data_IF_506448005455
#
_entry.id   IF_506448005455
#
_cell.length_a   1.000
_cell.length_b   1.000
_cell.length_c   1.000
_cell.angle_alpha   90.00
_cell.angle_beta   90.00
_cell.angle_gamma   90.00
#
_symmetry.space_group_name_H-M   'P 1'
#
loop_
_entity.id
_entity.type
_entity.pdbx_description
1 polymer ?
#
# COMPACT_ATOMS: atom_id res chain seq x y z
N UNK A 1 -13.95 46.12 -78.81
CA UNK A 1 -14.56 45.00 -79.61
C UNK A 1 -15.84 45.05 -79.69
N UNK A 2 -16.99 45.79 -80.14
CA UNK A 2 -18.16 45.36 -80.97
C UNK A 2 -18.08 43.87 -81.51
N UNK A 3 -19.46 43.40 -82.08
CA UNK A 3 -20.62 43.56 -80.79
C UNK A 3 -20.93 41.38 -81.06
N UNK A 4 -22.40 41.35 -80.46
CA UNK A 4 -23.19 40.93 -81.16
C UNK A 4 -24.23 40.24 -80.75
N UNK A 5 -25.62 40.68 -80.49
CA UNK A 5 -26.53 40.55 -81.14
C UNK A 5 -27.17 39.28 -80.63
N UNK A 6 -28.85 38.46 -80.53
CA UNK A 6 -30.08 38.53 -80.84
C UNK A 6 -30.82 37.79 -80.54
N UNK A 7 -31.86 38.19 -79.72
CA UNK A 7 -33.70 38.62 -80.14
C UNK A 7 -34.21 37.12 -80.75
N UNK A 8 -35.37 37.07 -80.39
CA UNK A 8 -37.12 36.42 -80.71
C UNK A 8 -37.27 35.22 -79.83
N UNK A 9 -38.09 35.61 -79.53
CA UNK A 9 -39.19 34.31 -78.84
C UNK A 9 -40.01 33.92 -80.67
N UNK A 10 -41.22 33.68 -80.50
CA UNK A 10 -42.62 33.47 -79.04
C UNK A 10 -42.58 31.92 -79.82
N UNK A 11 -43.19 31.09 -78.71
CA UNK A 11 -43.96 29.89 -78.34
C UNK A 11 -45.41 30.38 -77.60
N UNK A 12 -46.67 29.97 -78.78
CA UNK A 12 -48.01 30.00 -78.33
C UNK A 12 -48.57 28.48 -77.68
N UNK A 13 -49.17 28.67 -76.94
CA UNK A 13 -50.03 27.29 -76.53
C UNK A 13 -51.48 27.62 -75.69
N UNK A 14 -52.39 26.75 -76.48
CA UNK A 14 -53.22 27.34 -76.29
C UNK A 14 -54.41 26.83 -74.76
N UNK A 15 -55.38 27.61 -74.29
CA UNK A 15 -56.85 27.07 -74.34
C UNK A 15 -56.95 26.00 -72.88
N UNK A 16 -57.29 25.65 -71.98
CA UNK A 16 -58.57 24.94 -71.96
C UNK A 16 -58.84 25.34 -70.36
N UNK A 17 -59.80 26.65 -70.34
CA UNK A 17 -61.33 26.12 -69.16
C UNK A 17 -61.90 25.03 -69.58
N UNK A 18 -61.89 24.56 -68.15
CA UNK A 18 -63.43 23.01 -67.65
C UNK A 18 -63.07 23.78 -66.04
N UNK A 19 -64.58 24.48 -65.88
CA UNK A 19 -65.50 24.18 -64.88
C UNK A 19 -65.93 22.76 -64.65
N UNK A 20 -65.84 22.16 -63.31
CA UNK A 20 -66.14 20.97 -63.09
C UNK A 20 -66.16 20.93 -61.47
N UNK A 21 -67.68 21.35 -61.15
CA UNK A 21 -68.58 21.63 -59.81
C UNK A 21 -67.82 20.77 -58.76
N UNK A 22 -68.38 21.63 -58.11
CA UNK A 22 -68.34 20.72 -56.51
C UNK A 22 -69.39 19.90 -56.29
N UNK A 23 -69.14 18.81 -55.79
CA UNK A 23 -70.07 17.54 -55.44
C UNK A 23 -70.50 17.22 -54.07
N UNK A 24 -70.82 17.51 -53.45
CA UNK A 24 -71.26 17.28 -51.33
C UNK A 24 -70.74 16.16 -51.19
N UNK A 25 -69.60 15.45 -51.03
CA UNK A 25 -69.10 14.22 -50.62
C UNK A 25 -69.39 14.09 -49.27
N UNK A 26 -70.01 13.73 -48.32
CA UNK A 26 -70.43 13.44 -46.77
C UNK A 26 -69.25 14.10 -46.31
N UNK A 27 -69.24 15.40 -45.38
CA UNK A 27 -69.04 15.03 -44.01
C UNK A 27 -68.68 13.89 -43.08
N UNK A 28 -67.80 12.99 -43.39
CA UNK A 28 -67.45 12.17 -41.94
C UNK A 28 -66.40 12.95 -41.41
N UNK A 29 -66.84 13.63 -40.47
CA UNK A 29 -66.00 14.25 -39.25
C UNK A 29 -64.95 13.43 -38.68
N UNK A 30 -63.66 13.75 -39.57
CA UNK A 30 -62.72 13.02 -39.31
C UNK A 30 -62.33 12.72 -37.73
N UNK A 31 -63.11 12.20 -37.40
CA UNK A 31 -61.88 12.13 -35.61
C UNK A 31 -60.85 12.53 -35.34
N UNK A 32 -60.80 13.72 -34.86
CA UNK A 32 -59.71 13.95 -34.29
C UNK A 32 -59.02 13.02 -33.59
N UNK A 33 -57.98 12.14 -33.67
CA UNK A 33 -57.08 11.27 -33.27
C UNK A 33 -56.92 12.14 -31.87
N UNK A 34 -57.26 11.99 -30.94
CA UNK A 34 -56.99 12.23 -29.59
C UNK A 34 -55.74 11.32 -28.90
N UNK A 35 -54.94 12.21 -28.78
CA UNK A 35 -53.57 10.82 -28.49
C UNK A 35 -52.36 11.71 -27.78
N UNK A 36 -51.46 11.29 -27.63
CA UNK A 36 -50.24 11.66 -26.83
C UNK A 36 -48.97 11.18 -26.97
N UNK A 37 -47.68 11.83 -27.32
CA UNK A 37 -46.84 10.98 -27.01
C UNK A 37 -45.26 11.52 -26.11
N UNK A 38 -45.06 10.38 -25.35
CA UNK A 38 -43.66 11.50 -24.76
C UNK A 38 -42.72 12.03 -25.95
N UNK A 39 -41.94 13.08 -25.61
CA UNK A 39 -40.88 13.08 -26.58
C UNK A 39 -40.09 12.31 -26.05
N UNK A 40 -39.37 11.82 -24.44
CA UNK A 40 -38.00 11.19 -24.99
C UNK A 40 -39.31 10.06 -24.24
N UNK A 41 -38.23 8.98 -24.88
CA UNK A 41 -38.51 7.40 -23.66
C UNK A 41 -37.46 6.95 -22.41
N UNK A 42 -36.09 8.08 -22.02
CA UNK A 42 -35.52 7.91 -21.34
C UNK A 42 -35.84 8.97 -20.61
N UNK A 43 -36.02 9.07 -19.00
CA UNK A 43 -35.78 10.25 -18.22
C UNK A 43 -34.65 10.25 -17.44
N UNK A 44 -33.05 10.70 -17.36
CA UNK A 44 -31.92 10.19 -16.75
C UNK A 44 -31.67 11.40 -15.82
N UNK A 45 -31.41 11.00 -14.45
CA UNK A 45 -31.41 11.95 -13.32
C UNK A 45 -29.60 12.12 -13.28
N UNK A 46 -29.11 11.21 -13.89
CA UNK A 46 -27.77 11.32 -13.83
C UNK A 46 -27.27 10.56 -12.14
N UNK A 47 -26.34 11.40 -11.49
CA UNK A 47 -25.78 10.98 -10.25
C UNK A 47 -26.17 11.96 -9.32
N UNK A 48 -26.86 11.67 -7.93
CA UNK A 48 -27.46 12.70 -7.19
C UNK A 48 -26.74 12.09 -6.09
N UNK A 49 -26.51 12.71 -4.73
CA UNK A 49 -26.48 12.70 -3.85
C UNK A 49 -27.15 12.16 -2.93
N UNK A 50 -26.91 11.33 -1.97
CA UNK A 50 -27.83 10.44 -1.02
C UNK A 50 -28.51 11.55 -0.64
N UNK A 51 -29.89 11.17 -0.26
CA UNK A 51 -30.64 12.04 0.44
C UNK A 51 -30.98 13.43 -0.18
N UNK A 52 -30.53 13.56 -1.07
CA UNK A 52 -30.71 14.77 -2.03
C UNK A 52 -32.23 14.71 -3.21
N UNK A 53 -32.21 15.38 -3.72
CA UNK A 53 -33.62 15.45 -5.11
C UNK A 53 -33.43 16.18 -5.80
N UNK A 54 -33.50 15.56 -7.40
CA UNK A 54 -32.98 16.26 -8.26
C UNK A 54 -34.57 15.94 -9.04
N UNK A 55 -34.77 17.42 -9.72
CA UNK A 55 -35.98 17.81 -10.70
C UNK A 55 -35.64 17.38 -12.29
N UNK A 56 -36.58 16.77 -12.98
CA UNK A 56 -36.38 16.94 -14.33
C UNK A 56 -37.99 16.42 -15.34
N UNK A 57 -37.80 17.24 -16.44
CA UNK A 57 -39.28 17.03 -16.61
C UNK A 57 -39.53 16.35 -17.79
N UNK A 58 -40.61 15.36 -18.21
CA UNK A 58 -40.68 14.73 -19.78
C UNK A 58 -42.00 15.70 -20.31
N UNK A 59 -41.37 16.12 -21.68
CA UNK A 59 -42.18 16.84 -22.44
C UNK A 59 -43.05 15.68 -22.95
N UNK A 60 -44.55 16.20 -22.81
CA UNK A 60 -45.61 15.36 -23.41
C UNK A 60 -46.56 16.24 -24.17
N UNK A 61 -46.36 15.65 -25.79
CA UNK A 61 -46.97 16.66 -27.47
C UNK A 61 -48.14 15.89 -27.69
N UNK A 62 -48.92 16.50 -28.06
CA UNK A 62 -50.26 16.84 -27.98
C UNK A 62 -49.99 15.51 -30.15
N UNK A 63 -50.59 14.48 -30.26
CA UNK A 63 -50.63 14.19 -31.37
C UNK A 63 -52.04 14.48 -32.46
N UNK A 64 -52.59 15.43 -31.53
CA UNK A 64 -54.25 15.90 -32.03
C UNK A 64 -53.88 17.25 -31.91
N UNK A 65 -55.14 18.33 -32.41
CA UNK A 65 -55.48 19.36 -32.28
C UNK A 65 -56.69 20.07 -31.21
N UNK A 66 -56.70 18.78 -30.13
CA UNK A 66 -57.92 18.81 -28.93
C UNK A 66 -56.94 19.06 -28.04
N UNK A 67 -57.45 19.66 -27.03
CA UNK A 67 -56.84 19.51 -26.07
C UNK A 67 -56.93 18.15 -24.81
N UNK A 68 -56.18 17.34 -24.60
CA UNK A 68 -56.54 16.15 -23.45
C UNK A 68 -56.04 16.32 -22.40
N UNK A 69 -56.32 15.37 -21.34
CA UNK A 69 -56.03 15.74 -20.14
C UNK A 69 -54.85 14.23 -19.94
N UNK A 70 -53.45 14.09 -19.55
CA UNK A 70 -53.08 12.87 -19.46
C UNK A 70 -52.54 12.75 -17.44
N UNK A 71 -53.09 11.95 -17.54
CA UNK A 71 -52.99 11.04 -15.85
C UNK A 71 -51.34 10.58 -15.85
N UNK A 72 -50.76 11.03 -14.82
CA UNK A 72 -49.23 10.59 -14.75
C UNK A 72 -49.18 9.82 -13.77
N UNK A 73 -48.40 8.52 -13.37
CA UNK A 73 -48.19 7.76 -12.41
C UNK A 73 -46.83 7.31 -12.12
N UNK A 74 -46.40 7.74 -10.71
CA UNK A 74 -45.19 7.10 -10.83
C UNK A 74 -44.73 6.25 -9.63
N UNK A 75 -43.46 5.53 -8.88
CA UNK A 75 -43.41 4.99 -7.62
C UNK A 75 -42.52 5.17 -7.35
N UNK A 76 -42.14 4.92 -5.96
CA UNK A 76 -40.60 5.73 -5.40
C UNK A 76 -39.34 4.64 -5.70
N UNK A 77 -38.16 5.66 -6.07
CA UNK A 77 -37.86 6.54 -5.47
C UNK A 77 -37.77 7.67 -6.15
N UNK A 78 -39.14 7.89 -7.33
CA UNK A 78 -39.32 8.84 -8.22
C UNK A 78 -41.20 9.67 -7.10
N UNK A 79 -40.79 10.89 -7.83
CA UNK A 79 -42.63 11.43 -7.10
C UNK A 79 -42.21 12.12 -8.13
N UNK A 80 -43.92 12.40 -8.62
CA UNK A 80 -44.36 13.77 -9.58
C UNK A 80 -44.80 14.81 -8.75
N UNK A 81 -44.51 16.30 -9.44
CA UNK A 81 -44.51 17.22 -8.71
C UNK A 81 -46.12 17.44 -8.72
N UNK A 82 -46.83 17.29 -9.68
CA UNK A 82 -48.41 16.84 -10.49
C UNK A 82 -48.53 15.78 -10.97
N UNK A 83 -49.72 14.73 -10.84
CA UNK A 83 -50.33 13.74 -11.50
C UNK A 83 -50.91 13.42 -12.44
N UNK A 84 -51.77 15.44 -12.69
CA UNK A 84 -52.58 15.41 -13.91
C UNK A 84 -51.83 16.20 -14.51
N UNK A 85 -52.26 16.54 -15.95
CA UNK A 85 -51.42 17.78 -17.01
C UNK A 85 -52.55 17.94 -17.68
N UNK A 86 -52.42 18.88 -18.26
CA UNK A 86 -53.00 19.27 -19.76
C UNK A 86 -52.34 19.31 -20.76
N UNK A 87 -52.50 18.77 -21.98
CA UNK A 87 -51.89 18.82 -23.08
C UNK A 87 -52.98 19.82 -24.06
N UNK A 88 -52.37 20.96 -24.45
CA UNK A 88 -53.23 21.85 -25.66
C UNK A 88 -52.71 21.10 -26.94
N UNK A 89 -54.15 21.26 -27.77
CA UNK A 89 -53.89 20.70 -28.80
C UNK A 89 -52.79 21.29 -30.06
N UNK A 90 -52.37 20.38 -30.29
CA UNK A 90 -50.88 21.02 -31.32
C UNK A 90 -50.18 21.32 -30.53
N UNK A 91 -49.84 21.25 -29.10
CA UNK A 91 -48.91 21.92 -28.56
C UNK A 91 -48.15 20.75 -27.31
N UNK A 92 -47.10 21.32 -26.23
CA UNK A 92 -46.65 20.30 -25.85
C UNK A 92 -47.28 21.11 -24.05
N UNK A 93 -47.00 20.09 -23.29
CA UNK A 93 -46.74 20.58 -21.51
C UNK A 93 -45.58 19.54 -21.07
N UNK A 94 -44.77 20.36 -20.15
CA UNK A 94 -44.40 19.29 -19.46
C UNK A 94 -44.85 18.63 -18.10
N UNK A 95 -44.17 17.30 -18.11
CA UNK A 95 -44.55 16.76 -16.57
C UNK A 95 -43.10 16.38 -15.64
N UNK A 96 -43.47 17.32 -14.33
CA UNK A 96 -42.13 17.23 -13.41
C UNK A 96 -42.20 16.04 -12.28
N UNK A 97 -40.87 15.68 -12.80
CA UNK A 97 -40.51 14.41 -12.27
C UNK A 97 -39.67 14.38 -10.68
N UNK A 98 -39.72 14.12 -9.42
CA UNK A 98 -38.92 14.14 -8.92
C UNK A 98 -38.09 13.24 -8.17
N UNK A 99 -36.46 12.85 -8.23
CA UNK A 99 -36.01 11.77 -7.83
C UNK A 99 -35.15 11.89 -6.89
N UNK A 100 -35.26 11.38 -5.36
CA UNK A 100 -35.09 11.26 -4.16
C UNK A 100 -33.71 10.54 -4.15
N UNK A 101 -32.39 10.08 -4.07
CA UNK A 101 -31.58 9.84 -4.09
C UNK A 101 -31.70 8.48 -2.89
N UNK A 102 -31.18 7.23 -3.23
CA UNK A 102 -30.97 6.66 -2.17
C UNK A 102 -29.56 5.98 -2.28
N UNK A 103 -29.08 4.83 -2.44
CA UNK A 103 -28.06 4.15 -2.21
C UNK A 103 -27.61 3.54 -3.40
N UNK A 104 -27.07 3.85 -4.52
CA UNK A 104 -26.71 2.64 -5.91
C UNK A 104 -27.90 2.95 -6.55
N UNK A 105 -27.84 2.50 -7.85
CA UNK A 105 -28.73 2.55 -8.80
C UNK A 105 -30.61 2.53 -8.59
N UNK A 106 -31.19 3.05 -9.24
CA UNK A 106 -32.33 3.72 -8.79
C UNK A 106 -33.29 3.44 -10.56
N UNK A 107 -33.90 2.31 -10.86
CA UNK A 107 -34.88 2.58 -11.83
C UNK A 107 -36.54 2.72 -11.64
N UNK A 108 -37.43 3.18 -12.49
CA UNK A 108 -38.52 3.50 -12.32
C UNK A 108 -39.21 3.45 -13.60
N UNK A 109 -40.45 3.79 -13.63
CA UNK A 109 -41.27 3.74 -14.93
C UNK A 109 -42.25 4.95 -14.66
N UNK A 110 -42.18 5.87 -15.43
CA UNK A 110 -43.37 7.02 -15.24
C UNK A 110 -44.27 6.44 -16.55
N UNK A 111 -45.76 6.04 -16.00
CA UNK A 111 -46.88 5.87 -16.86
C UNK A 111 -47.58 6.78 -17.05
N UNK A 112 -47.87 7.08 -18.36
CA UNK A 112 -49.09 8.44 -18.77
C UNK A 112 -49.97 7.69 -19.18
N UNK A 113 -51.25 7.84 -19.16
CA UNK A 113 -52.25 7.63 -19.43
C UNK A 113 -53.26 8.70 -19.87
N UNK A 114 -53.89 8.51 -20.89
CA UNK A 114 -54.75 9.30 -21.36
C UNK A 114 -55.79 8.81 -23.04
N UNK A 115 -56.98 9.89 -22.83
CA UNK A 115 -57.61 9.55 -24.35
C UNK A 115 -57.70 7.71 -25.06
N UNK A 116 -57.33 7.02 -23.81
CA UNK A 116 -57.63 5.41 -24.02
C UNK A 116 -55.99 5.21 -24.52
N UNK A 117 -54.95 5.84 -24.49
CA UNK A 117 -53.77 5.55 -24.61
C UNK A 117 -52.92 5.63 -23.43
N UNK A 118 -51.75 4.47 -23.37
CA UNK A 118 -50.58 4.11 -22.26
C UNK A 118 -49.15 4.34 -23.11
N UNK A 119 -48.60 5.30 -22.39
CA UNK A 119 -47.25 5.48 -22.96
C UNK A 119 -46.51 5.38 -21.70
N UNK A 120 -45.06 4.56 -21.58
CA UNK A 120 -43.86 4.52 -20.59
C UNK A 120 -42.75 5.40 -20.90
N UNK A 121 -42.06 5.91 -20.06
CA UNK A 121 -41.02 6.41 -20.25
C UNK A 121 -39.90 6.08 -18.59
N UNK A 122 -39.16 5.39 -19.10
CA UNK A 122 -38.04 4.88 -18.16
C UNK A 122 -37.35 5.96 -17.61
N UNK A 123 -37.45 5.56 -15.99
CA UNK A 123 -37.06 6.77 -15.38
C UNK A 123 -35.67 5.93 -14.87
N UNK A 124 -34.30 6.56 -14.90
CA UNK A 124 -33.18 5.73 -13.88
C UNK A 124 -32.45 6.65 -12.92
N UNK A 125 -31.73 6.75 -12.41
CA UNK A 125 -30.98 7.83 -11.39
C UNK A 125 -29.81 6.76 -10.69
N UNK A 126 -29.07 7.51 -10.39
CA UNK A 126 -27.89 7.12 -9.45
C UNK A 126 -27.56 7.54 -8.01
N UNK A 127 -27.68 6.89 -7.40
CA UNK A 127 -27.53 7.70 -5.83
C UNK A 127 -26.14 7.34 -5.33
N UNK A 128 -25.53 8.67 -5.14
CA UNK A 128 -23.85 8.38 -4.66
C UNK A 128 -23.88 8.45 -2.89
N UNK A 129 -22.87 7.84 -2.59
CA UNK A 129 -22.41 8.23 -1.12
C UNK A 129 -21.05 8.68 -1.67
N UNK A 130 -20.72 9.75 -1.25
CA UNK A 130 -19.09 9.73 -1.65
C UNK A 130 -18.46 9.40 -0.51
N UNK A 131 -17.26 8.34 -0.76
CA UNK A 131 -16.02 8.26 0.00
C UNK A 131 -15.21 9.73 0.17
N UNK A 132 -14.47 10.24 1.24
CA UNK A 132 -13.42 10.68 1.57
C UNK A 132 -12.48 10.47 0.47
N UNK A 133 -12.62 11.56 0.02
CA UNK A 133 -11.13 11.43 -1.08
C UNK A 133 -9.71 11.43 -0.62
N UNK A 134 -9.00 10.51 -1.01
CA UNK A 134 -7.23 10.53 -0.70
C UNK A 134 -7.08 11.31 -0.56
N UNK A 135 -6.13 11.85 0.37
CA UNK A 135 -5.28 12.97 0.78
C UNK A 135 -4.03 12.82 -0.03
N UNK A 136 -3.32 13.60 -0.71
CA UNK A 136 -2.05 13.73 -0.82
C UNK A 136 -1.82 14.85 -0.87
N UNK A 137 -0.22 14.81 -0.22
CA UNK A 137 0.63 16.65 -0.41
C UNK A 137 1.01 17.31 -1.83
N UNK A 138 0.47 18.42 -1.04
CA UNK A 138 0.43 19.69 -2.03
C UNK A 138 -0.72 19.13 -3.19
N UNK A 139 -1.74 18.48 -2.87
CA UNK A 139 -2.94 18.38 -3.72
C UNK A 139 -4.44 18.46 -2.93
N UNK A 140 -4.91 19.70 -3.02
CA UNK A 140 -6.50 19.52 -3.00
C UNK A 140 -7.38 18.73 -3.64
N UNK A 141 -7.98 17.52 -2.69
CA UNK A 141 -9.10 16.27 -3.57
C UNK A 141 -10.69 16.63 -2.96
N UNK A 142 -11.16 17.23 -3.93
CA UNK A 142 -12.72 17.28 -3.76
C UNK A 142 -13.32 16.34 -4.97
N UNK A 143 -14.63 15.55 -4.03
CA UNK A 143 -15.40 14.58 -4.71
C UNK A 143 -16.49 15.48 -5.80
N UNK A 144 -16.18 15.22 -7.00
CA UNK A 144 -17.27 15.72 -8.34
C UNK A 144 -18.31 14.72 -8.21
N UNK A 145 -19.46 15.24 -7.98
CA UNK A 145 -20.79 14.49 -8.54
C UNK A 145 -20.93 14.02 -9.71
N UNK A 146 -20.97 15.21 -10.56
CA UNK A 146 -21.40 14.66 -12.36
C UNK A 146 -20.11 13.15 -12.57
N UNK A 147 -19.26 12.96 -12.15
CA UNK A 147 -18.43 12.07 -12.71
C UNK A 147 -18.07 11.00 -11.62
N UNK A 148 -18.88 11.56 -10.14
CA UNK A 148 -18.43 10.46 -9.47
C UNK A 148 -16.96 9.82 -8.66
N UNK A 149 -16.13 11.26 -9.04
CA UNK A 149 -14.63 10.44 -9.02
C UNK A 149 -13.94 11.70 -8.11
N UNK A 150 -13.14 11.42 -7.37
CA UNK A 150 -12.43 12.51 -6.83
C UNK A 150 -11.59 13.33 -8.07
N UNK A 151 -11.66 14.99 -7.94
CA UNK A 151 -10.40 15.36 -8.55
C UNK A 151 -9.85 16.05 -7.65
N UNK A 152 -8.25 15.97 -7.93
CA UNK A 152 -7.18 16.57 -7.18
C UNK A 152 -6.94 17.89 -8.37
N UNK A 153 -6.69 18.72 -7.49
CA UNK A 153 -6.21 20.31 -7.78
C UNK A 153 -4.87 20.60 -7.61
N UNK A 154 -3.71 20.67 -7.76
CA UNK A 154 -2.30 21.08 -7.08
C UNK A 154 -2.52 22.26 -6.27
N UNK A 155 -1.87 22.08 -5.21
CA UNK A 155 -1.93 23.27 -5.02
C UNK A 155 -0.55 24.42 -5.20
N UNK A 156 -0.69 25.92 -5.10
CA UNK A 156 0.14 27.12 -5.30
C UNK A 156 1.28 26.27 -4.73
N UNK A 157 2.60 27.05 -5.39
CA UNK A 157 3.81 26.61 -5.07
C UNK A 157 4.50 27.62 -3.51
N UNK A 158 4.98 27.02 -2.74
CA UNK A 158 5.17 27.56 -1.37
C UNK A 158 3.63 27.72 -0.25
N UNK A 159 2.70 27.20 -0.81
CA UNK A 159 1.70 26.96 0.03
C UNK A 159 1.63 25.27 1.16
N UNK A 160 1.77 26.16 2.33
CA UNK A 160 1.61 25.06 3.61
C UNK A 160 1.14 23.62 3.21
N UNK A 161 2.08 22.66 4.00
CA UNK A 161 1.81 20.97 3.63
C UNK A 161 2.37 20.47 4.68
N UNK A 162 1.11 19.19 4.68
CA UNK A 162 1.95 18.12 5.90
C UNK A 162 3.05 17.26 5.37
N UNK A 163 4.26 16.93 5.45
CA UNK A 163 5.32 16.24 4.95
C UNK A 163 4.89 14.80 5.05
N UNK A 164 4.89 13.92 4.34
CA UNK A 164 4.82 12.36 4.36
C UNK A 164 5.52 11.80 5.55
N UNK A 165 6.81 12.14 5.46
CA UNK A 165 7.87 12.06 6.59
C UNK A 165 8.01 12.65 8.00
N UNK A 166 7.74 12.08 9.19
CA UNK A 166 7.76 13.20 10.20
C UNK A 166 9.21 13.77 10.51
N UNK A 167 10.62 13.31 9.40
CA UNK A 167 12.07 14.29 9.60
C UNK A 167 11.68 15.58 8.94
N UNK A 168 10.81 15.95 8.30
CA UNK A 168 10.49 17.12 7.66
C UNK A 168 9.69 18.10 8.64
N UNK A 169 10.02 19.26 9.06
CA UNK A 169 9.12 20.17 9.47
C UNK A 169 9.35 21.21 8.62
N UNK A 170 8.17 22.38 8.70
CA UNK A 170 7.82 23.80 7.82
C UNK A 170 7.65 23.02 6.19
N UNK A 171 6.53 22.15 6.44
CA UNK A 171 6.31 21.43 4.78
C UNK A 171 5.87 22.75 3.66
N UNK A 172 6.36 23.00 2.92
CA UNK A 172 6.07 23.95 1.45
C UNK A 172 6.09 23.22 0.02
N UNK A 173 4.82 23.64 -0.58
CA UNK A 173 4.89 22.43 -1.61
C UNK A 173 5.95 23.06 -2.80
N UNK A 174 6.67 22.57 -3.28
CA UNK A 174 7.60 22.39 -4.20
C UNK A 174 7.72 21.63 -5.57
N UNK A 175 7.05 22.09 -6.80
CA UNK A 175 6.87 21.40 -7.96
C UNK A 175 6.22 20.06 -7.36
N UNK A 176 4.88 19.79 -6.86
CA UNK A 176 3.96 18.80 -6.69
C UNK A 176 3.99 18.07 -5.03
N UNK A 177 5.67 18.23 -4.95
CA UNK A 177 6.07 17.50 -3.42
C UNK A 177 5.78 18.32 -2.12
N UNK A 178 5.63 17.95 -1.03
CA UNK A 178 5.70 18.23 0.02
C UNK A 178 7.00 18.59 0.43
N UNK A 179 8.35 19.64 0.53
CA UNK A 179 9.40 19.22 0.87
C UNK A 179 9.44 20.02 2.13
N UNK A 180 10.42 19.93 3.07
CA UNK A 180 10.34 20.50 4.36
C UNK A 180 11.85 20.85 4.73
N UNK A 181 12.32 20.98 6.03
CA UNK A 181 13.44 21.41 6.73
C UNK A 181 13.64 20.03 7.22
N UNK A 182 14.82 19.26 7.46
CA UNK A 182 15.17 18.47 8.35
C UNK A 182 14.91 18.77 10.20
N UNK A 183 13.94 17.69 10.23
CA UNK A 183 14.17 17.47 11.83
C UNK A 183 15.37 17.82 12.37
N UNK A 184 15.58 18.54 13.54
CA UNK A 184 16.86 18.11 14.77
C UNK A 184 16.09 16.97 15.08
N UNK A 185 16.60 15.65 15.92
CA UNK A 185 16.45 14.79 16.91
C UNK A 185 17.79 14.55 17.97
N UNK A 186 18.63 15.66 18.01
CA UNK A 186 19.40 16.13 19.19
C UNK A 186 19.04 15.85 20.55
N UNK A 187 18.82 14.76 21.48
CA UNK A 187 18.30 15.12 22.77
C UNK A 187 18.93 15.68 24.17
N UNK A 188 20.45 16.34 23.41
CA UNK A 188 21.63 16.74 24.02
C UNK A 188 22.13 15.63 24.99
N UNK A 189 22.17 14.47 24.71
CA UNK A 189 22.85 13.23 25.49
C UNK A 189 23.71 12.83 24.67
N UNK A 190 25.39 12.79 25.02
CA UNK A 190 26.41 12.72 24.32
C UNK A 190 26.40 10.87 24.45
N UNK A 191 25.20 9.66 25.53
CA UNK A 191 25.14 8.68 25.42
C UNK A 191 24.34 8.33 24.47
N UNK A 192 23.79 9.24 23.50
CA UNK A 192 22.81 8.17 22.67
C UNK A 192 23.36 8.60 20.81
N UNK A 193 22.77 8.04 19.89
CA UNK A 193 23.20 7.97 18.37
C UNK A 193 21.82 8.93 18.26
N UNK A 194 21.56 9.95 18.11
CA UNK A 194 19.65 10.36 17.96
C UNK A 194 19.99 10.17 16.07
N UNK A 195 18.85 10.14 15.77
CA UNK A 195 18.33 9.97 14.38
C UNK A 195 17.06 10.10 14.07
N UNK A 196 16.42 10.44 12.85
CA UNK A 196 15.32 10.58 12.75
C UNK A 196 14.45 9.55 11.42
N UNK A 197 13.60 8.67 12.30
CA UNK A 197 12.90 7.88 11.54
C UNK A 197 11.92 8.49 10.61
N UNK A 198 11.35 8.40 9.35
CA UNK A 198 10.33 8.97 8.76
C UNK A 198 8.86 8.57 9.09
N UNK A 199 8.70 7.22 9.84
CA UNK A 199 7.67 7.07 10.42
C UNK A 199 7.37 7.04 12.02
N UNK A 200 8.75 6.82 12.63
CA UNK A 200 8.41 6.88 14.15
C UNK A 200 8.72 8.45 14.83
N UNK A 201 9.39 9.47 13.72
CA UNK A 201 10.11 10.74 14.19
C UNK A 201 11.42 10.42 14.89
N UNK A 202 11.94 11.17 15.74
CA UNK A 202 13.23 11.28 16.43
C UNK A 202 13.09 10.16 17.54
N UNK A 203 14.05 9.15 17.03
CA UNK A 203 14.84 8.10 17.71
C UNK A 203 16.20 7.68 18.29
N UNK A 204 16.19 7.08 19.32
CA UNK A 204 17.85 7.31 19.99
C UNK A 204 18.34 5.61 19.84
N UNK A 205 19.18 5.93 19.59
CA UNK A 205 19.78 4.45 20.58
C UNK A 205 20.99 4.63 20.85
N UNK A 206 21.27 3.62 22.14
CA UNK A 206 22.82 4.02 23.27
C UNK A 206 24.10 4.13 22.46
N UNK A 207 24.70 4.80 22.51
CA UNK A 207 26.60 4.61 22.05
C UNK A 207 26.92 4.07 22.44
N UNK A 208 27.88 3.33 21.86
CA UNK A 208 28.90 2.45 22.38
C UNK A 208 30.30 3.25 23.04
N UNK A 209 30.82 3.07 24.42
CA UNK A 209 31.64 4.00 24.56
C UNK A 209 32.75 3.29 23.96
N UNK A 210 34.29 3.71 23.79
CA UNK A 210 35.56 3.12 23.12
C UNK A 210 35.64 2.15 23.90
N UNK A 211 36.37 1.00 23.83
CA UNK A 211 36.74 -0.01 24.49
C UNK A 211 37.87 1.02 25.16
N UNK A 212 38.04 0.14 27.06
CA UNK A 212 39.23 0.44 27.09
C UNK A 212 40.30 -0.28 27.00
N UNK A 213 41.63 0.34 27.46
CA UNK A 213 42.98 -0.32 26.85
C UNK A 213 43.39 -1.41 28.07
N UNK A 214 42.24 -1.51 28.97
CA UNK A 214 42.73 -2.46 30.08
C UNK A 214 41.26 -3.45 29.99
N UNK A 215 41.61 -4.87 30.07
CA UNK A 215 40.57 -5.61 29.93
C UNK A 215 39.68 -5.44 31.59
N UNK A 216 40.40 -4.65 32.86
CA UNK A 216 39.62 -5.25 33.80
C UNK A 216 39.40 -3.73 33.74
N UNK A 217 38.90 -2.48 32.47
CA UNK A 217 37.88 -1.53 32.77
C UNK A 217 36.98 -1.47 31.57
N UNK A 218 35.47 -0.97 31.98
CA UNK A 218 34.51 -1.20 30.87
C UNK A 218 34.23 0.38 30.66
N UNK A 219 34.24 0.68 29.32
CA UNK A 219 33.31 2.22 29.14
C UNK A 219 31.88 2.29 29.39
N UNK A 220 31.66 2.98 30.20
CA UNK A 220 30.29 3.31 30.78
C UNK A 220 30.42 4.89 30.12
N UNK A 221 28.93 5.30 29.48
CA UNK A 221 28.32 6.50 29.15
C UNK A 221 27.77 7.36 30.65
N UNK A 222 28.54 8.00 30.46
CA UNK A 222 27.45 9.21 31.51
C UNK A 222 27.38 10.53 31.28
N UNK A 223 26.01 10.90 31.73
CA UNK A 223 25.33 11.73 30.55
C UNK A 223 25.86 13.01 31.12
N UNK A 224 26.42 13.56 31.65
CA UNK A 224 26.94 14.66 32.21
C UNK A 224 28.59 14.73 31.52
N UNK A 225 29.31 13.97 31.98
CA UNK A 225 30.86 13.47 31.19
C UNK A 225 31.23 13.09 29.86
N UNK A 226 29.83 12.23 29.84
CA UNK A 226 30.50 11.29 28.22
C UNK A 226 30.66 10.14 28.59
N UNK A 227 31.59 9.46 27.68
CA UNK A 227 32.30 8.11 27.80
C UNK A 227 33.24 8.53 28.98
N UNK A 228 32.96 7.75 30.04
CA UNK A 228 33.89 7.53 31.44
C UNK A 228 34.40 6.05 31.05
N UNK A 229 35.29 6.00 31.91
CA UNK A 229 36.05 4.01 32.07
C UNK A 229 35.93 4.24 33.76
N UNK A 230 35.41 3.08 33.72
CA UNK A 230 34.76 2.16 35.62
C UNK A 230 35.73 1.05 35.35
N UNK A 231 35.66 0.62 36.74
CA UNK A 231 36.48 -0.40 36.87
C UNK A 231 35.81 -2.03 36.77
N UNK A 232 35.51 -2.80 35.49
CA UNK A 232 34.76 -4.24 35.76
C UNK A 232 34.93 -4.93 37.04
N UNK A 233 33.93 -5.65 36.90
CA UNK A 233 33.15 -5.86 38.00
C UNK A 233 34.16 -6.90 38.61
N UNK A 234 34.33 -7.14 39.98
CA UNK A 234 35.85 -8.10 40.69
C UNK A 234 35.03 -9.60 40.33
N UNK A 235 36.13 -10.30 39.88
CA UNK A 235 35.82 -11.66 39.63
C UNK A 235 35.60 -11.53 38.10
N UNK A 236 35.59 -10.57 36.85
CA UNK A 236 35.15 -10.61 35.76
C UNK A 236 36.71 -11.53 34.84
N UNK A 237 36.60 -12.62 34.22
CA UNK A 237 37.83 -12.84 33.46
C UNK A 237 38.25 -11.58 32.60
N UNK A 238 39.67 -11.30 32.89
CA UNK A 238 40.58 -10.67 32.02
C UNK A 238 41.82 -11.26 30.96
N UNK A 239 41.59 -12.62 31.15
CA UNK A 239 42.44 -13.38 30.03
C UNK A 239 42.08 -14.84 30.01
N UNK A 240 43.23 -15.80 29.98
CA UNK A 240 43.41 -17.03 29.64
C UNK A 240 42.21 -17.42 31.25
N UNK A 241 41.44 -18.22 31.59
CA UNK A 241 41.15 -19.46 32.96
C UNK A 241 41.82 -20.69 32.56
N UNK A 242 42.45 -21.17 33.86
CA UNK A 242 42.19 -22.86 33.47
C UNK A 242 42.12 -22.82 35.32
N UNK A 243 41.84 -24.23 35.54
CA UNK A 243 41.71 -24.93 36.76
C UNK A 243 43.07 -24.63 37.83
N UNK A 244 44.50 -24.05 37.08
CA UNK A 244 45.67 -23.75 37.38
C UNK A 244 46.00 -22.18 37.99
N UNK A 245 45.71 -21.59 36.82
CA UNK A 245 45.52 -20.27 37.00
C UNK A 245 44.59 -19.38 36.38
N UNK A 246 43.72 -18.37 36.64
CA UNK A 246 42.86 -17.54 36.24
C UNK A 246 43.15 -16.15 36.57
N UNK A 247 42.92 -15.71 35.21
CA UNK A 247 43.23 -14.23 35.42
C UNK A 247 41.89 -13.55 35.71
N UNK A 248 41.81 -12.74 36.47
CA UNK A 248 40.59 -12.24 36.65
C UNK A 248 41.02 -10.75 37.34
N UNK A 249 39.56 -9.68 37.49
CA UNK A 249 39.48 -8.51 37.95
C UNK A 249 39.45 -8.55 39.30
N UNK A 250 40.41 -7.25 39.69
CA UNK A 250 40.39 -6.93 41.33
C UNK A 250 40.74 -5.37 41.07
N UNK A 251 39.48 -4.65 41.66
CA UNK A 251 39.44 -3.24 41.62
C UNK A 251 39.98 -2.70 40.36
N UNK A 252 39.42 -3.12 38.98
CA UNK A 252 40.30 -2.67 37.53
C UNK A 252 41.81 -3.12 37.47
N UNK A 253 42.45 -4.01 38.20
CA UNK A 253 43.43 -4.61 37.64
C UNK A 253 43.45 -5.97 37.53
N UNK A 254 43.75 -6.70 36.31
CA UNK A 254 43.97 -8.10 36.04
C UNK A 254 45.27 -8.86 36.73
N UNK A 255 44.58 -9.72 37.91
CA UNK A 255 45.58 -10.24 38.98
C UNK A 255 45.33 -11.91 38.63
N UNK A 256 46.40 -12.78 38.05
CA UNK A 256 46.35 -13.96 38.31
C UNK A 256 46.08 -14.42 39.43
N UNK A 257 45.40 -15.55 39.63
CA UNK A 257 44.81 -16.12 41.13
C UNK A 257 44.63 -17.72 40.81
N UNK A 258 44.75 -18.68 41.74
CA UNK A 258 44.11 -19.89 41.58
C UNK A 258 42.65 -20.44 41.92
N UNK A 259 42.20 -20.70 40.77
CA UNK A 259 40.43 -20.79 41.60
C UNK A 259 39.74 -21.87 42.44
N UNK A 260 39.00 -21.63 43.18
CA UNK A 260 38.82 -22.94 43.96
C UNK A 260 37.86 -23.75 43.30
N UNK A 261 37.79 -24.93 43.87
CA UNK A 261 36.94 -25.62 43.72
C UNK A 261 35.97 -25.56 42.99
N UNK A 262 35.33 -26.43 42.43
CA UNK A 262 33.73 -25.35 41.33
C UNK A 262 33.92 -24.49 40.60
N UNK A 263 35.13 -24.07 40.38
CA UNK A 263 35.01 -22.66 40.21
C UNK A 263 35.10 -23.17 38.09
N UNK A 264 33.81 -22.23 37.29
CA UNK A 264 33.96 -22.18 35.72
C UNK A 264 35.28 -22.23 35.20
N UNK A 265 35.95 -23.33 34.35
CA UNK A 265 37.07 -23.28 33.68
C UNK A 265 36.87 -23.44 32.55
N UNK A 266 35.08 -23.96 32.07
CA UNK A 266 35.00 -23.92 30.59
C UNK A 266 33.32 -23.56 30.64
N UNK A 267 32.54 -22.41 30.33
CA UNK A 267 31.16 -22.21 30.44
C UNK A 267 30.75 -23.28 29.52
N UNK A 268 29.29 -23.64 29.42
CA UNK A 268 28.47 -24.32 28.70
C UNK A 268 28.20 -24.15 27.47
N UNK A 269 28.53 -25.39 26.00
CA UNK A 269 27.94 -24.96 24.96
C UNK A 269 26.91 -25.52 24.66
N UNK A 270 26.51 -25.69 23.54
CA UNK A 270 25.36 -26.51 23.01
C UNK A 270 26.09 -28.28 23.59
N UNK A 271 26.60 -28.59 23.22
CA UNK A 271 27.43 -30.08 22.66
C UNK A 271 27.74 -30.58 24.51
N UNK A 272 28.04 -29.49 25.07
CA UNK A 272 28.63 -30.07 26.42
C UNK A 272 28.14 -29.27 27.17
N UNK A 273 27.76 -29.30 28.82
CA UNK A 273 27.60 -28.92 30.13
C UNK A 273 28.89 -28.42 30.66
N UNK A 274 28.61 -27.03 31.44
CA UNK A 274 29.75 -26.27 32.35
C UNK A 274 30.60 -27.36 32.80
N UNK A 275 31.88 -26.89 32.40
CA UNK A 275 32.95 -27.45 33.10
C UNK A 275 33.61 -26.93 34.74
N UNK A 276 34.11 -27.61 35.51
CA UNK A 276 34.19 -27.06 36.78
C UNK A 276 35.61 -27.28 37.07
N UNK A 277 36.03 -26.70 38.19
CA UNK A 277 37.66 -27.34 38.70
C UNK A 277 37.69 -27.79 39.64
N UNK A 278 38.29 -29.21 39.81
CA UNK A 278 38.45 -30.16 40.74
C UNK A 278 39.61 -30.53 40.83
N UNK A 279 40.44 -30.33 42.25
CA UNK A 279 41.60 -30.76 41.94
C UNK A 279 42.90 -30.49 41.02
N UNK A 280 42.34 -28.88 40.59
CA UNK A 280 43.43 -28.41 39.87
C UNK A 280 43.13 -28.73 38.22
N UNK A 281 42.47 -29.39 38.03
CA UNK A 281 42.12 -30.02 37.08
C UNK A 281 40.35 -29.94 36.31
N UNK A 282 39.81 -28.90 34.74
CA UNK A 282 39.20 -28.55 34.55
C UNK A 282 38.34 -30.23 34.35
N UNK A 283 37.06 -30.41 35.08
CA UNK A 283 36.07 -31.36 35.17
C UNK A 283 35.07 -31.23 34.23
N UNK A 284 34.83 -31.90 33.08
CA UNK A 284 33.62 -31.07 32.32
C UNK A 284 33.34 -32.62 31.64
N UNK A 285 32.29 -33.16 31.64
CA UNK A 285 31.22 -34.06 30.75
C UNK A 285 31.44 -34.09 29.21
N UNK A 286 32.23 -35.87 28.90
CA UNK A 286 32.50 -35.79 27.26
C UNK A 286 30.83 -34.64 26.46
N UNK A 287 31.76 -34.34 25.68
CA UNK A 287 30.56 -33.41 24.74
C UNK A 287 29.69 -34.74 23.78
N UNK A 288 28.67 -34.43 23.94
CA UNK A 288 27.54 -35.03 23.21
C UNK A 288 27.04 -34.70 22.07
N UNK A 289 26.73 -35.41 21.20
CA UNK A 289 26.26 -35.07 20.25
C UNK A 289 25.01 -34.48 19.48
N UNK A 290 24.88 -33.66 19.53
CA UNK A 290 23.38 -32.75 19.16
C UNK A 290 22.68 -33.63 18.19
N UNK A 291 21.37 -34.34 18.30
CA UNK A 291 20.78 -34.52 17.66
C UNK A 291 19.84 -33.34 17.34
N UNK A 292 19.39 -33.22 16.06
CA UNK A 292 18.71 -32.07 15.18
C UNK A 292 17.23 -32.85 15.90
N UNK A 293 16.67 -31.26 16.25
CA UNK A 293 15.09 -30.97 16.76
C UNK A 293 14.22 -30.98 15.86
N UNK A 294 14.62 -30.39 14.75
CA UNK A 294 14.05 -30.16 13.76
C UNK A 294 15.11 -30.41 12.57
N UNK A 295 14.51 -30.60 11.54
CA UNK A 295 15.30 -30.72 9.67
C UNK A 295 14.11 -31.00 8.45
N UNK A 296 14.02 -29.73 7.72
CA UNK A 296 12.98 -29.38 7.00
C UNK A 296 14.51 -29.21 5.67
N UNK A 297 13.61 -29.81 4.85
CA UNK A 297 13.43 -30.13 3.28
C UNK A 297 13.41 -28.73 2.72
N UNK A 298 14.12 -28.03 1.94
CA UNK A 298 14.12 -26.72 1.20
C UNK A 298 13.87 -27.31 -0.34
N UNK A 299 12.99 -26.05 -1.07
CA UNK A 299 12.92 -26.06 -2.47
C UNK A 299 13.79 -25.67 -3.03
N UNK A 300 14.63 -25.92 -2.70
CA UNK A 300 16.39 -25.45 -3.46
C UNK A 300 17.45 -25.23 -2.68
N UNK A 301 18.74 -24.26 -3.15
CA UNK A 301 19.97 -24.61 -1.92
C UNK A 301 19.51 -23.16 -1.81
N UNK A 302 20.34 -22.84 -0.40
CA UNK A 302 20.47 -21.52 0.45
C UNK A 302 21.41 -21.10 -0.43
N UNK A 303 21.44 -19.67 -0.42
CA UNK A 303 22.66 -18.66 -1.23
C UNK A 303 23.83 -18.75 0.04
N UNK A 304 24.64 -18.61 -0.39
CA UNK A 304 25.84 -18.75 0.41
C UNK A 304 26.98 -17.52 -0.07
N UNK A 305 27.56 -17.02 1.10
CA UNK A 305 28.17 -16.15 1.06
C UNK A 305 30.12 -16.06 1.03
N UNK A 306 30.35 -17.23 0.62
CA UNK A 306 31.53 -17.89 1.01
C UNK A 306 32.50 -18.13 2.02
N UNK A 307 31.37 -18.07 2.95
CA UNK A 307 31.72 -18.39 4.16
C UNK A 307 30.63 -19.55 4.80
N UNK A 308 29.18 -19.76 3.71
CA UNK A 308 28.58 -21.09 4.03
C UNK A 308 27.62 -20.36 3.83
N UNK A 309 26.04 -21.33 3.97
CA UNK A 309 24.44 -20.40 3.75
C UNK A 309 24.06 -19.67 4.93
N UNK A 310 23.69 -17.90 4.37
CA UNK A 310 23.30 -17.30 5.18
C UNK A 310 22.16 -17.64 6.43
N UNK A 311 21.84 -17.57 7.49
CA UNK A 311 20.92 -18.22 7.85
C UNK A 311 20.18 -16.51 9.43
N UNK A 312 19.20 -15.82 9.06
CA UNK A 312 18.77 -14.83 10.08
C UNK A 312 18.13 -15.55 10.99
N UNK A 313 18.05 -14.99 12.26
CA UNK A 313 16.98 -15.54 13.60
C UNK A 313 16.55 -13.98 13.87
N UNK A 314 14.82 -13.80 14.61
CA UNK A 314 14.70 -12.74 14.74
C UNK A 314 13.27 -13.01 15.51
N UNK A 315 13.44 -13.02 16.30
CA UNK A 315 12.03 -13.50 17.51
C UNK A 315 11.57 -14.76 17.34
N UNK A 316 10.67 -15.63 16.46
CA UNK A 316 10.09 -16.96 16.52
C UNK A 316 10.57 -16.90 15.31
N UNK A 317 10.72 -16.57 13.77
CA UNK A 317 11.04 -16.65 12.62
C UNK A 317 12.62 -16.73 12.69
N UNK A 318 13.04 -17.68 11.17
CA UNK A 318 14.05 -18.18 10.63
C UNK A 318 14.00 -17.62 9.29
N UNK A 319 15.26 -16.29 8.64
CA UNK A 319 15.11 -16.50 7.34
C UNK A 319 15.95 -16.62 6.86
N UNK A 320 16.59 -17.05 5.51
CA UNK A 320 17.44 -17.48 4.42
C UNK A 320 16.68 -16.71 2.90
N UNK A 321 17.83 -16.86 2.45
CA UNK A 321 17.59 -17.34 0.81
C UNK A 321 17.44 -18.18 -0.07
N UNK A 322 16.87 -18.70 -0.60
CA UNK A 322 16.72 -20.41 -1.15
C UNK A 322 16.63 -19.83 -2.63
N UNK A 323 17.48 -20.73 -3.48
CA UNK A 323 17.46 -20.44 -5.01
C UNK A 323 17.31 -22.12 -5.80
N UNK A 324 16.75 -22.25 -6.47
CA UNK A 324 16.59 -23.61 -6.70
C UNK A 324 15.29 -23.93 -7.75
N UNK A 325 14.71 -24.81 -8.90
CA UNK A 325 14.18 -25.16 -9.85
C UNK A 325 13.94 -24.06 -10.87
N UNK A 326 12.87 -24.03 -11.54
CA UNK A 326 12.46 -22.71 -12.50
C UNK A 326 12.04 -21.52 -12.08
N UNK A 327 12.35 -21.53 -10.61
CA UNK A 327 11.11 -19.78 -10.27
C UNK A 327 12.21 -18.84 -10.15
N UNK A 328 13.86 -19.35 -10.02
CA UNK A 328 14.65 -18.31 -9.56
C UNK A 328 15.02 -18.74 -8.16
N UNK A 329 15.60 -17.33 -8.02
CA UNK A 329 15.59 -17.36 -6.14
C UNK A 329 14.42 -16.68 -4.98
N UNK A 330 14.59 -17.03 -4.03
CA UNK A 330 13.30 -16.58 -2.75
C UNK A 330 13.82 -16.35 -1.66
N UNK A 331 13.02 -15.02 -1.08
CA UNK A 331 13.68 -15.17 0.31
C UNK A 331 12.61 -15.89 1.20
N UNK A 332 12.43 -17.02 2.11
CA UNK A 332 11.72 -17.86 2.74
C UNK A 332 11.60 -17.30 3.90
N UNK A 333 10.51 -17.55 4.86
CA UNK A 333 10.66 -17.31 6.26
C UNK A 333 9.91 -18.06 6.86
N UNK A 334 10.40 -18.98 7.84
CA UNK A 334 9.58 -20.25 8.21
C UNK A 334 9.74 -19.64 10.22
N UNK A 335 8.70 -19.96 10.88
CA UNK A 335 8.70 -19.93 12.52
C UNK A 335 10.02 -21.17 13.13
N UNK A 336 9.78 -20.80 14.26
CA UNK A 336 10.72 -21.70 14.62
C UNK A 336 10.71 -23.02 15.08
N UNK A 337 9.61 -23.87 14.71
CA UNK A 337 9.16 -24.97 14.60
C UNK A 337 9.00 -25.27 13.03
N UNK A 338 9.76 -24.76 12.21
CA UNK A 338 9.63 -25.40 10.85
C UNK A 338 8.55 -25.15 9.97
N UNK A 339 7.79 -24.40 10.72
CA UNK A 339 6.30 -23.89 9.91
C UNK A 339 6.76 -22.99 8.23
N UNK A 340 6.60 -22.93 7.12
CA UNK A 340 7.16 -21.77 6.34
C UNK A 340 5.74 -21.21 6.45
N UNK A 341 6.33 -19.53 6.43
CA UNK A 341 5.30 -18.45 6.46
C UNK A 341 5.48 -18.32 5.39
N UNK A 342 6.11 -17.76 4.72
CA UNK A 342 6.01 -17.33 3.54
C UNK A 342 6.95 -17.45 2.59
N UNK A 343 6.97 -17.65 1.45
CA UNK A 343 7.93 -17.76 0.18
C UNK A 343 8.03 -16.60 -0.83
N UNK A 344 8.41 -15.59 -0.54
CA UNK A 344 8.48 -14.05 -1.34
C UNK A 344 10.25 -14.26 -2.52
N UNK A 345 9.60 -14.57 -3.96
CA UNK A 345 10.15 -14.36 -5.07
C UNK A 345 11.05 -13.26 -5.21
N UNK A 346 12.08 -13.20 -5.60
CA UNK A 346 13.10 -11.39 -6.04
C UNK A 346 12.43 -11.19 -7.51
N UNK A 347 12.21 -10.16 -7.45
CA UNK A 347 11.49 -9.51 -9.01
C UNK A 347 12.63 -9.69 -10.09
N UNK A 348 13.84 -9.88 -9.62
CA UNK A 348 14.89 -10.74 -10.85
C UNK A 348 14.94 -12.15 -11.17
N UNK A 349 14.33 -12.89 -10.17
CA UNK A 349 15.26 -14.02 -9.94
C UNK A 349 16.71 -14.22 -9.22
N UNK A 350 17.53 -13.38 -8.89
CA UNK A 350 18.78 -13.15 -8.34
C UNK A 350 18.94 -13.60 -7.01
N UNK A 351 20.31 -14.24 -6.96
CA UNK A 351 20.09 -14.44 -5.62
C UNK A 351 20.46 -13.14 -4.83
N UNK A 352 20.32 -13.10 -3.59
CA UNK A 352 20.45 -12.43 -2.36
C UNK A 352 21.07 -13.05 -1.11
N UNK A 353 21.96 -12.28 -0.20
CA UNK A 353 22.74 -12.58 0.49
C UNK A 353 21.71 -11.65 1.85
N UNK A 354 21.32 -12.50 2.78
CA UNK A 354 20.97 -11.70 3.58
C UNK A 354 21.81 -10.90 4.91
N UNK A 355 21.63 -9.80 4.75
CA UNK A 355 22.33 -8.64 5.62
C UNK A 355 21.87 -8.86 6.97
N UNK A 356 20.83 -8.26 7.69
CA UNK A 356 20.03 -7.97 9.11
C UNK A 356 18.67 -8.00 8.98
N UNK A 357 18.04 -8.88 9.67
CA UNK A 357 16.97 -8.98 10.32
C UNK A 357 16.75 -8.02 12.03
N UNK A 358 15.13 -7.12 11.37
CA UNK A 358 14.53 -6.79 12.70
C UNK A 358 13.01 -6.85 12.45
N UNK A 359 12.17 -6.31 13.36
CA UNK A 359 10.73 -5.88 13.41
C UNK A 359 10.53 -4.88 12.17
N UNK A 360 11.19 -4.29 12.00
CA UNK A 360 11.38 -3.25 10.61
C UNK A 360 11.42 -4.01 9.40
N UNK A 361 12.17 -5.47 9.28
CA UNK A 361 12.10 -5.91 7.67
C UNK A 361 13.80 -6.60 8.05
N UNK A 362 13.59 -7.67 6.81
CA UNK A 362 14.73 -8.36 6.49
C UNK A 362 15.33 -7.73 5.49
N UNK A 363 16.57 -7.09 5.52
CA UNK A 363 17.59 -6.07 4.91
C UNK A 363 18.20 -7.45 3.84
N UNK A 364 18.27 -7.58 2.40
CA UNK A 364 19.41 -8.18 1.83
C UNK A 364 20.01 -7.85 0.58
N UNK A 365 20.95 -7.91 0.37
CA UNK A 365 22.24 -7.55 -0.37
C UNK A 365 21.74 -7.95 -1.87
N UNK A 366 21.24 -6.78 -2.87
CA UNK A 366 21.10 -7.41 -4.32
C UNK A 366 22.48 -6.92 -5.00
N UNK A 367 22.58 -7.42 -6.13
CA UNK A 367 23.48 -7.29 -7.62
C UNK A 367 23.51 -5.69 -7.87
N UNK A 368 22.34 -4.58 -7.63
CA UNK A 368 22.38 -3.63 -7.82
C UNK A 368 22.21 -2.09 -6.76
N UNK A 369 22.45 -2.83 -5.79
CA UNK A 369 21.78 -2.56 -4.49
C UNK A 369 21.68 -3.04 -2.93
N UNK A 370 20.98 -2.71 -2.18
CA UNK A 370 20.45 -2.95 -0.97
C UNK A 370 18.57 -3.52 -1.27
N UNK A 371 17.99 -4.31 -0.56
CA UNK A 371 16.41 -4.27 -1.06
C UNK A 371 16.44 -4.78 0.71
N UNK A 372 14.90 -4.17 0.89
CA UNK A 372 14.03 -4.74 2.13
C UNK A 372 12.82 -5.34 1.94
N UNK A 373 12.67 -5.86 3.06
CA UNK A 373 11.49 -7.01 2.89
C UNK A 373 10.97 -7.23 3.78
N UNK A 374 9.33 -7.49 4.05
CA UNK A 374 8.97 -7.42 5.24
C UNK A 374 8.64 -8.41 6.16
N UNK A 375 8.95 -8.26 7.15
CA UNK A 375 9.57 -9.55 8.01
C UNK A 375 8.35 -10.20 8.37
N UNK A 376 7.19 -10.28 7.72
CA UNK A 376 5.64 -10.80 8.26
C UNK A 376 5.01 -10.47 7.65
N UNK A 377 3.81 -10.99 7.18
CA UNK A 377 2.79 -11.33 5.89
C UNK A 377 3.25 -11.98 4.89
N UNK A 378 3.15 -11.68 3.81
CA UNK A 378 3.52 -12.31 2.66
C UNK A 378 5.24 -11.76 1.83
N UNK A 379 5.96 -11.49 3.45
CA UNK A 379 7.37 -10.90 2.63
C UNK A 379 7.35 -10.01 1.81
N UNK A 380 6.52 -9.01 1.57
CA UNK A 380 6.43 -8.03 0.49
C UNK A 380 7.96 -7.43 0.37
N UNK A 381 8.66 -6.59 -0.41
CA UNK A 381 9.44 -5.67 -1.01
C UNK A 381 8.76 -4.30 -0.20
N UNK A 382 9.61 -3.70 0.91
CA UNK A 382 9.56 -2.48 1.44
C UNK A 382 10.19 -1.51 0.80
N UNK A 383 11.34 -2.07 0.44
CA UNK A 383 12.24 -0.70 -0.57
C UNK A 383 13.32 -1.40 -1.01
N UNK A 384 14.17 -0.63 -2.25
CA UNK A 384 15.35 -1.00 -2.66
C UNK A 384 15.77 0.90 -3.09
N UNK A 385 17.18 0.49 -2.70
CA UNK A 385 18.28 1.55 -2.93
C UNK A 385 19.22 0.93 -3.80
N UNK A 386 19.46 1.95 -4.81
CA UNK A 386 20.63 1.19 -5.71
C UNK A 386 22.20 1.51 -5.09
N UNK A 387 23.31 0.91 -5.83
CA UNK A 387 24.50 1.59 -5.27
C UNK A 387 24.96 3.01 -5.23
N UNK A 388 24.42 3.58 -6.92
CA UNK A 388 24.64 4.64 -6.89
C UNK A 388 24.11 5.64 -6.33
N UNK A 389 23.11 5.26 -5.89
CA UNK A 389 21.85 6.06 -5.19
C UNK A 389 22.79 6.14 -3.30
N UNK A 390 23.43 4.88 -3.24
CA UNK A 390 24.54 4.99 -1.90
C UNK A 390 25.87 5.95 -1.81
N UNK A 391 26.22 6.47 -3.00
CA UNK A 391 27.22 7.20 -3.50
C UNK A 391 28.51 6.08 -3.69
N UNK A 392 28.17 4.27 -3.45
CA UNK A 392 29.13 3.55 -4.01
C UNK A 392 29.60 2.70 -5.08
N UNK A 393 30.44 2.93 -5.49
CA UNK A 393 30.60 2.41 -6.85
C UNK A 393 30.12 0.71 -7.33
N UNK A 394 29.86 0.36 -8.56
CA UNK A 394 29.50 -0.93 -8.81
C UNK A 394 30.41 -2.24 -8.21
N UNK A 395 30.00 -3.13 -7.24
CA UNK A 395 30.87 -4.09 -6.84
C UNK A 395 30.93 -3.41 -5.21
N UNK A 396 30.38 -2.80 -4.74
CA UNK A 396 30.21 -2.89 -2.86
C UNK A 396 29.91 -4.04 -2.35
N UNK A 397 30.81 -4.66 -1.72
CA UNK A 397 30.19 -5.82 -1.18
C UNK A 397 29.98 -5.31 0.64
N UNK A 398 28.57 -5.64 1.04
CA UNK A 398 28.39 -5.31 2.33
C UNK A 398 29.34 -6.55 3.13
N UNK A 399 29.66 -6.61 4.17
CA UNK A 399 30.09 -7.95 4.97
C UNK A 399 29.57 -7.15 6.06
N UNK A 400 28.32 -7.53 6.20
CA UNK A 400 27.88 -7.63 7.70
C UNK A 400 27.01 -8.95 8.44
N UNK A 401 28.34 -9.67 9.26
CA UNK A 401 27.83 -10.51 9.71
C UNK A 401 27.43 -10.26 11.32
N UNK A 402 26.31 -11.00 11.87
CA UNK A 402 26.44 -11.86 13.48
C UNK A 402 24.89 -11.49 13.43
N UNK A 403 24.24 -12.35 13.63
CA UNK A 403 22.83 -12.95 14.21
C UNK A 403 23.47 -13.57 15.92
N UNK A 404 23.17 -12.45 16.64
CA UNK A 404 23.08 -12.28 17.99
C UNK A 404 22.29 -12.07 18.50
N UNK A 405 21.55 -12.77 19.79
CA UNK A 405 20.54 -11.91 20.83
C UNK A 405 20.86 -10.61 21.18
N UNK A 406 20.23 -9.98 21.26
CA UNK A 406 20.30 -8.61 22.73
C UNK A 406 21.50 -8.85 23.31
N UNK A 407 21.52 -10.21 24.20
CA UNK A 407 22.67 -10.74 24.80
C UNK A 407 24.08 -11.32 24.25
N UNK A 408 23.93 -11.79 23.03
CA UNK A 408 25.07 -11.81 22.13
C UNK A 408 25.26 -14.02 22.67
N UNK A 409 23.86 -14.31 22.57
CA UNK A 409 23.65 -15.93 22.76
C UNK A 409 23.57 -16.42 21.55
N UNK A 410 24.21 -17.76 21.02
CA UNK A 410 24.01 -18.28 19.82
C UNK A 410 22.50 -19.06 20.01
N UNK A 411 21.57 -18.67 19.22
CA UNK A 411 20.23 -19.12 19.45
C UNK A 411 19.69 -20.41 19.03
N UNK A 412 20.79 -20.64 18.04
CA UNK A 412 21.12 -21.90 17.49
C UNK A 412 22.07 -22.59 16.72
N UNK A 413 22.28 -24.32 16.69
CA UNK A 413 23.16 -24.64 15.68
C UNK A 413 22.80 -24.54 14.44
N UNK A 414 22.93 -24.99 13.10
CA UNK A 414 22.63 -25.49 11.78
C UNK A 414 23.45 -25.67 10.54
N UNK A 415 23.29 -27.21 10.49
CA UNK A 415 23.85 -27.85 9.34
C UNK A 415 22.99 -27.83 7.87
N UNK A 416 23.56 -27.42 7.15
CA UNK A 416 22.86 -27.65 6.03
C UNK A 416 23.52 -28.79 5.54
N UNK A 417 22.53 -29.80 4.47
CA UNK A 417 22.72 -30.91 3.66
C UNK A 417 22.28 -31.29 2.74
N UNK A 418 22.76 -31.36 1.63
CA UNK A 418 22.06 -32.04 -0.03
C UNK A 418 20.98 -33.28 0.11
N UNK A 419 20.19 -33.39 -0.27
CA UNK A 419 19.44 -34.69 -0.09
C UNK A 419 20.27 -35.86 -1.00
N UNK A 420 20.82 -36.98 0.13
CA UNK A 420 21.33 -37.90 -1.25
C UNK A 420 23.05 -38.68 -0.29
N UNK A 421 22.84 -37.66 0.54
CA UNK A 421 24.52 -38.13 1.59
C UNK A 421 23.83 -38.67 2.46
N UNK A 422 23.95 -40.19 2.59
CA UNK A 422 24.06 -40.82 3.73
C UNK A 422 25.45 -41.47 4.20
N UNK A 423 26.07 -40.31 5.07
CA UNK A 423 27.03 -40.93 5.49
C UNK A 423 27.45 -39.72 6.90
N UNK A 424 27.07 -40.27 8.00
CA UNK A 424 27.76 -39.84 9.48
C UNK A 424 28.19 -40.92 10.27
#
# INVERSE_FOLDING_TARGET
MHPRTRSWGPLLLALALVMGGCQPGDSGTGGSRLGFRPRDTVLDFGRVLEGAQARRAVTVLATGRTSLTVAASVQGPFALATSEVVVPGGGATEVEVVFTAGHGPSEGTLVLSGAGLTASVRLIGMGIRPAPCPERPCHESRFDVASGMCVETPLEEGAACTPDSRCLVDGRCQAGACVGSPRTCDDDNPCTVDACSPTQGCVTTQAACPAPESPCKVGVCDRDEGCTTVDADDFSPCGPVDCQTARLCFSGTCRAVTPPEGFVCAPATACQGEGTCQGGVCQRLAPVELEPELSLDLEGAPVEDGRGAVLLVSEDAIFTSVCGGDAGCQLVAYTRSGLLRYAAPYPDGGARTLLAVSDAGVVVQAPDGMEAYAPRGTGARLWHVSWNSLGAGEGASVASHVALTREEDVLAYVAWRVSGDRNF
#
